data_IF_088258872399
#
_entry.id   IF_088258872399
#
_cell.length_a   1.000
_cell.length_b   1.000
_cell.length_c   1.000
_cell.angle_alpha   90.00
_cell.angle_beta   90.00
_cell.angle_gamma   90.00
#
_symmetry.space_group_name_H-M   'P 1'
#
loop_
_entity.id
_entity.type
_entity.pdbx_description
1 polymer ?
#
# COMPACT_ATOMS: atom_id res chain seq x y z
N UNK A 1 5.87 -3.48 12.76
CA UNK A 1 4.39 -3.28 12.48
C UNK A 1 4.50 -4.46 12.23
N UNK A 2 4.75 -5.39 10.60
CA UNK A 2 4.43 -6.81 9.96
C UNK A 2 4.78 -7.50 10.66
N UNK A 3 5.81 -7.68 11.43
CA UNK A 3 6.82 -8.71 11.92
C UNK A 3 6.10 -8.62 13.62
N UNK A 4 5.85 -7.35 14.13
CA UNK A 4 4.93 -7.56 15.53
C UNK A 4 3.48 -8.60 15.23
N UNK A 5 2.71 -8.37 14.12
CA UNK A 5 1.43 -8.85 13.96
C UNK A 5 1.70 -9.98 13.54
N UNK A 6 2.73 -10.40 12.81
CA UNK A 6 3.01 -12.12 12.61
C UNK A 6 3.06 -12.79 13.73
N UNK A 7 3.84 -12.11 14.39
CA UNK A 7 4.26 -12.86 16.03
C UNK A 7 3.16 -12.49 16.85
N UNK A 8 2.08 -11.73 17.02
CA UNK A 8 0.71 -12.04 17.61
C UNK A 8 -0.29 -13.38 17.28
N UNK A 9 0.45 -13.84 15.58
CA UNK A 9 -0.54 -15.20 15.34
C UNK A 9 -1.11 -14.63 14.29
N UNK A 10 -1.47 -13.24 13.64
CA UNK A 10 -2.30 -12.80 13.19
C UNK A 10 -1.94 -13.26 11.80
N UNK A 11 -2.78 -14.03 11.25
CA UNK A 11 -2.51 -13.87 9.49
C UNK A 11 -2.19 -13.34 8.88
N UNK A 12 -1.09 -12.63 8.01
CA UNK A 12 -1.28 -11.39 7.08
C UNK A 12 -0.82 -11.96 5.67
N UNK A 13 -1.87 -12.27 4.97
CA UNK A 13 -1.86 -13.08 3.75
C UNK A 13 -2.89 -11.68 2.83
N UNK A 14 -2.88 -11.42 1.80
CA UNK A 14 -2.99 -10.90 0.55
C UNK A 14 -3.96 -9.37 0.90
N UNK A 15 -2.71 -9.15 1.06
CA UNK A 15 -2.26 -7.57 1.70
C UNK A 15 -1.78 -6.65 0.60
N UNK A 16 -1.98 -5.73 0.43
CA UNK A 16 -1.20 -4.37 -0.28
C UNK A 16 -0.45 -3.80 0.73
N UNK A 17 1.02 -3.26 0.51
CA UNK A 17 1.64 -2.14 0.85
C UNK A 17 2.04 -1.70 -0.42
N UNK A 18 2.91 -0.31 -0.25
CA UNK A 18 3.22 0.84 -0.69
C UNK A 18 3.84 1.25 -0.44
N UNK A 19 5.10 1.49 -1.06
CA UNK A 19 6.43 2.51 -0.59
C UNK A 19 6.07 3.84 -1.01
N UNK A 20 6.43 5.28 -0.87
CA UNK A 20 6.30 6.73 -1.48
C UNK A 20 7.00 7.34 -1.26
N UNK A 21 8.64 6.69 -1.31
CA UNK A 21 9.27 7.63 -1.24
C UNK A 21 9.80 8.24 -2.21
N UNK A 22 10.64 9.79 -1.98
CA UNK A 22 11.10 10.37 -2.83
C UNK A 22 12.48 10.16 -4.09
N UNK A 23 13.11 9.25 -3.62
CA UNK A 23 13.76 8.38 -4.58
C UNK A 23 13.75 6.57 -4.06
N UNK A 24 14.22 5.81 -4.92
CA UNK A 24 14.22 4.28 -4.86
C UNK A 24 15.31 4.23 -3.72
N UNK A 25 14.92 3.15 -2.64
CA UNK A 25 16.17 3.12 -1.41
C UNK A 25 15.60 1.63 -1.55
N UNK A 26 16.79 0.60 -1.43
CA UNK A 26 16.56 -0.79 -1.22
C UNK A 26 15.83 -1.25 0.22
N UNK A 27 16.12 -0.91 1.40
CA UNK A 27 15.11 -1.61 1.93
C UNK A 27 14.33 -0.78 2.22
N UNK A 28 13.22 0.00 2.08
CA UNK A 28 11.82 -0.06 1.78
C UNK A 28 11.41 -0.88 0.65
N UNK A 29 11.81 -0.83 -0.80
CA UNK A 29 12.28 -1.80 -1.51
C UNK A 29 11.93 -3.44 -1.07
N UNK A 30 12.87 -3.80 -0.48
CA UNK A 30 12.53 -5.24 0.58
C UNK A 30 11.59 -5.45 1.32
N UNK A 31 12.04 -4.68 2.19
CA UNK A 31 11.17 -4.82 3.65
C UNK A 31 9.54 -4.58 3.66
N UNK A 32 9.18 -3.72 2.70
CA UNK A 32 7.98 -3.32 2.53
C UNK A 32 7.38 -3.84 1.19
N UNK A 33 7.55 -3.44 0.19
CA UNK A 33 7.46 -3.86 -0.93
C UNK A 33 7.34 -5.41 -1.34
N UNK A 34 8.86 -6.08 -0.89
CA UNK A 34 9.20 -7.53 -1.76
C UNK A 34 8.86 -8.27 -0.77
N UNK A 35 9.46 -8.39 0.74
CA UNK A 35 9.18 -9.53 1.73
C UNK A 35 8.06 -9.35 1.65
N UNK A 36 7.32 -8.53 2.25
CA UNK A 36 5.93 -8.82 3.00
C UNK A 36 4.55 -9.50 2.07
N UNK A 37 5.27 -9.16 0.97
CA UNK A 37 4.05 -9.69 -0.44
C UNK A 37 4.56 -10.87 -0.58
N UNK A 38 5.52 -11.69 -0.33
CA UNK A 38 6.28 -12.77 -1.21
C UNK A 38 5.11 -14.19 -0.47
N UNK A 39 4.63 -14.13 0.37
CA UNK A 39 3.28 -15.27 0.96
C UNK A 39 1.97 -14.77 0.39
N UNK A 40 1.77 -14.02 -0.94
CA UNK A 40 0.58 -13.49 -0.92
C UNK A 40 0.41 -11.67 -1.07
N UNK A 41 -0.30 -11.27 -1.87
CA UNK A 41 -0.94 -9.77 -1.72
C UNK A 41 0.03 -8.92 -3.09
N UNK A 42 0.04 -7.86 -2.51
CA UNK A 42 0.27 -6.93 -3.87
C UNK A 42 1.50 -5.85 -3.11
N UNK A 43 2.94 -5.27 -3.82
CA UNK A 43 3.47 -4.42 -3.31
C UNK A 43 3.92 -3.64 -4.12
N UNK A 44 3.32 -2.05 -4.39
CA UNK A 44 3.64 -1.02 -4.68
C UNK A 44 4.54 -0.21 -4.74
N UNK A 45 5.55 0.30 -5.33
CA UNK A 45 7.05 1.32 -5.21
C UNK A 45 6.22 2.98 -6.22
N UNK A 46 5.82 3.79 -5.54
CA UNK A 46 5.43 5.00 -6.18
C UNK A 46 6.57 6.25 -5.63
N UNK A 47 7.40 6.67 -6.47
CA UNK A 47 8.43 7.60 -6.62
C UNK A 47 8.19 8.95 -6.65
N UNK A 48 8.66 9.72 -5.37
CA UNK A 48 8.09 11.19 -5.87
C UNK A 48 7.65 12.21 -5.07
N UNK A 49 7.26 13.40 -4.42
CA UNK A 49 6.84 13.97 -3.30
C UNK A 49 5.84 13.58 -2.89
N UNK A 50 5.56 12.10 -1.39
CA UNK A 50 4.45 11.56 -1.11
C UNK A 50 3.62 13.13 -0.52
N UNK A 51 3.82 14.13 0.12
CA UNK A 51 3.55 15.36 0.29
C UNK A 51 1.98 15.24 -1.03
N UNK A 52 2.49 15.17 -2.17
CA UNK A 52 1.71 14.98 -3.48
C UNK A 52 1.26 14.13 -3.54
N UNK A 53 1.70 12.96 -3.81
CA UNK A 53 1.21 11.60 -4.09
C UNK A 53 0.20 11.13 -2.95
N UNK A 54 -0.21 11.33 -1.91
CA UNK A 54 -0.43 10.60 -0.84
C UNK A 54 -1.81 11.44 -1.05
N UNK A 55 -2.22 12.69 -1.03
CA UNK A 55 -3.43 13.27 -1.14
C UNK A 55 -4.30 13.13 -2.50
N UNK A 56 -3.51 13.00 -3.64
CA UNK A 56 -4.02 12.13 -4.93
C UNK A 56 -4.79 10.98 -4.88
N UNK A 57 -3.57 10.45 -4.01
CA UNK A 57 -4.25 8.52 -3.83
C UNK A 57 -5.30 8.85 -3.24
N UNK A 58 -5.34 9.27 -2.33
CA UNK A 58 -6.71 9.20 -1.59
C UNK A 58 -7.99 10.02 -2.14
N UNK A 59 -7.71 11.24 -3.21
CA UNK A 59 -9.06 11.74 -3.81
C UNK A 59 -9.57 10.91 -4.75
N UNK A 60 -8.20 9.97 -5.44
CA UNK A 60 -8.50 9.13 -6.15
C UNK A 60 -9.68 7.63 -5.84
N UNK A 61 -9.16 7.36 -4.59
CA UNK A 61 -10.08 6.29 -3.85
C UNK A 61 -11.41 6.85 -3.55
N UNK A 62 -11.11 7.99 -2.95
CA UNK A 62 -12.45 8.92 -2.27
C UNK A 62 -13.50 8.91 -4.04
N UNK A 63 -12.99 9.17 -4.90
CA UNK A 63 -13.94 9.35 -6.56
C UNK A 63 -14.48 8.12 -6.59
N UNK A 64 -13.66 7.17 -6.82
CA UNK A 64 -13.65 5.73 -6.94
C UNK A 64 -15.07 5.09 -6.64
N UNK A 65 -14.79 5.41 -5.07
CA UNK A 65 -15.60 4.82 -4.21
C UNK A 65 -17.00 5.89 -3.93
N UNK A 66 -17.10 7.05 -4.38
CA UNK A 66 -18.15 7.61 -4.56
C UNK A 66 -18.84 6.96 -6.10
N UNK A 67 -17.93 6.94 -7.08
CA UNK A 67 -18.54 6.74 -8.31
C UNK A 67 -19.43 5.20 -8.17
N UNK A 68 -18.62 4.61 -7.62
CA UNK A 68 -19.38 3.03 -6.87
C UNK A 68 -20.73 3.18 -6.59
N UNK A 69 -21.04 4.01 -5.40
CA UNK A 69 -21.79 4.01 -4.70
C UNK A 69 -23.35 4.55 -5.41
N UNK A 70 -23.13 6.08 -6.39
CA UNK A 70 -23.62 6.23 -7.31
C UNK A 70 -24.05 5.49 -8.62
N UNK A 71 -23.45 4.32 -8.45
CA UNK A 71 -24.06 3.49 -10.01
C UNK A 71 -24.89 2.59 -9.63
N UNK A 72 -25.44 1.87 -8.47
CA UNK A 72 -26.28 1.48 -7.51
C UNK A 72 -27.93 2.12 -7.19
N UNK A 73 -27.79 3.22 -7.55
CA UNK A 73 -29.08 4.21 -7.56
C UNK A 73 -29.48 4.02 -8.81
#
# INVERSE_FOLDING_TARGET
AISVARNLGYNLKDFVTVNMDFVKQYRPLTNVVHRPTMEGGKGYNLVGHHEIMFPLLCAAVLELLWGENNKGR
#
